data_IF_727032641043
#
_entry.id   IF_727032641043
#
_cell.length_a   1.000
_cell.length_b   1.000
_cell.length_c   1.000
_cell.angle_alpha   90.00
_cell.angle_beta   90.00
_cell.angle_gamma   90.00
#
_symmetry.space_group_name_H-M   'P 1'
#
loop_
_entity.id
_entity.type
_entity.pdbx_description
1 polymer ?
#
# COMPACT_ATOMS: atom_id res chain seq x y z
N UNK A 1 -42.26 16.49 13.22
CA UNK A 1 -41.09 15.14 14.05
C UNK A 1 -40.52 14.97 12.80
N UNK A 2 -39.21 14.31 12.90
CA UNK A 2 -37.70 14.73 12.20
C UNK A 2 -37.60 13.85 10.77
N UNK A 3 -36.91 14.58 10.04
CA UNK A 3 -36.80 13.54 8.88
C UNK A 3 -35.74 12.18 8.71
N UNK A 4 -36.17 11.10 8.24
CA UNK A 4 -35.53 9.69 7.63
C UNK A 4 -34.08 10.17 7.24
N UNK A 5 -33.13 10.31 7.53
CA UNK A 5 -31.35 10.48 7.69
C UNK A 5 -31.37 9.21 6.24
N UNK A 6 -31.14 9.84 5.27
CA UNK A 6 -30.60 8.56 4.40
C UNK A 6 -29.55 7.49 4.75
N UNK A 7 -29.88 6.24 4.93
CA UNK A 7 -28.80 5.05 5.13
C UNK A 7 -27.96 5.12 4.44
N UNK A 8 -26.74 5.33 4.96
CA UNK A 8 -24.95 5.20 4.05
C UNK A 8 -25.10 4.18 3.81
N UNK A 9 -24.87 3.74 2.07
CA UNK A 9 -24.84 2.45 1.34
C UNK A 9 -23.86 1.93 2.17
N UNK A 10 -23.93 1.05 2.73
CA UNK A 10 -23.05 -0.07 3.44
C UNK A 10 -21.79 -0.16 1.61
N UNK A 11 -20.83 -1.14 2.46
CA UNK A 11 -19.84 -1.46 1.60
C UNK A 11 -18.28 -1.58 1.84
N UNK A 12 -18.16 -1.63 2.59
CA UNK A 12 -16.61 -2.00 2.60
C UNK A 12 -16.10 -2.27 4.34
N UNK A 13 -15.37 -3.38 4.60
CA UNK A 13 -14.82 -3.21 5.97
C UNK A 13 -14.04 -2.36 6.27
N UNK A 14 -14.00 -1.67 7.59
CA UNK A 14 -12.59 -0.94 7.52
C UNK A 14 -11.25 -1.17 7.16
N UNK A 15 -10.94 -0.92 5.33
CA UNK A 15 -9.67 -1.37 5.22
C UNK A 15 -8.58 -1.02 6.14
N UNK A 16 -8.20 -1.46 7.44
CA UNK A 16 -7.84 -1.15 8.69
C UNK A 16 -6.39 -0.62 8.47
N UNK A 17 -5.94 -0.42 7.69
CA UNK A 17 -4.30 -0.53 6.74
C UNK A 17 -4.49 0.82 6.33
N UNK A 18 -3.22 1.75 6.52
CA UNK A 18 -2.94 2.87 6.42
C UNK A 18 -2.49 2.30 4.86
N UNK A 19 -2.49 3.70 3.91
CA UNK A 19 -1.21 2.92 2.37
C UNK A 19 -0.26 4.08 2.76
N UNK A 20 0.84 3.96 2.19
CA UNK A 20 2.16 4.23 2.77
C UNK A 20 3.08 4.20 1.38
N UNK A 21 4.07 5.00 0.72
CA UNK A 21 4.74 5.30 -0.27
C UNK A 21 6.33 4.37 0.29
N UNK A 22 6.58 3.28 -0.47
CA UNK A 22 7.65 2.68 -0.18
C UNK A 22 8.66 2.40 -1.41
N UNK A 23 9.96 3.39 -1.39
CA UNK A 23 11.08 3.64 -2.38
C UNK A 23 11.36 2.79 -2.24
N UNK A 24 11.25 1.65 -3.86
CA UNK A 24 12.42 0.72 -3.35
C UNK A 24 13.98 1.32 -4.36
N UNK A 25 15.55 0.23 -4.71
CA UNK A 25 15.85 0.58 -5.56
C UNK A 25 15.74 0.85 -6.23
N UNK A 26 16.06 1.88 -7.78
CA UNK A 26 16.43 2.37 -9.26
C UNK A 26 16.18 0.98 -10.07
N UNK A 27 15.01 0.91 -10.61
CA UNK A 27 14.74 -0.39 -11.61
C UNK A 27 14.51 -1.70 -11.32
N UNK A 28 14.49 -1.65 -9.65
CA UNK A 28 14.49 -3.03 -9.19
C UNK A 28 12.96 -3.56 -8.30
N UNK A 29 12.38 -2.57 -8.88
CA UNK A 29 11.02 -2.58 -8.51
C UNK A 29 10.19 -4.06 -8.98
N UNK A 30 10.57 -4.80 -9.72
CA UNK A 30 9.52 -6.29 -9.90
C UNK A 30 10.79 -7.03 -9.16
N UNK A 31 11.94 -7.03 -9.01
CA UNK A 31 12.84 -8.00 -7.93
C UNK A 31 12.53 -7.74 -6.15
N UNK A 32 12.23 -6.54 -6.01
CA UNK A 32 11.97 -6.23 -4.59
C UNK A 32 9.93 -7.02 -4.63
N UNK A 33 9.06 -6.78 -5.21
CA UNK A 33 8.03 -7.36 -5.56
C UNK A 33 8.33 -9.04 -5.32
N UNK A 34 9.17 -9.33 -6.06
CA UNK A 34 9.32 -10.92 -6.13
C UNK A 34 10.22 -10.96 -4.40
N UNK A 35 11.14 -10.41 -3.51
CA UNK A 35 11.21 -11.08 -2.94
C UNK A 35 9.93 -10.35 -1.40
N UNK A 36 9.55 -9.17 -1.34
CA UNK A 36 8.24 -9.12 -0.61
C UNK A 36 7.04 -10.15 -0.86
N UNK A 37 6.55 -10.47 -1.82
CA UNK A 37 5.81 -12.02 -1.54
C UNK A 37 6.57 -12.97 -0.45
N UNK A 38 7.60 -13.38 -1.42
CA UNK A 38 8.56 -14.10 -0.48
C UNK A 38 8.55 -14.00 0.98
N UNK A 39 9.03 -13.17 1.16
CA UNK A 39 8.77 -12.39 2.61
C UNK A 39 7.30 -12.35 3.28
N UNK A 40 6.33 -12.21 2.72
CA UNK A 40 4.72 -12.24 3.21
C UNK A 40 4.72 -13.38 3.01
N UNK A 41 5.09 -14.80 2.64
CA UNK A 41 4.68 -16.23 2.44
C UNK A 41 5.40 -16.80 3.51
N UNK A 42 7.00 -16.52 3.56
CA UNK A 42 7.54 -16.90 5.45
C UNK A 42 7.68 -16.40 6.30
N UNK A 43 7.39 -15.29 6.02
CA UNK A 43 6.41 -14.85 7.69
C UNK A 43 5.16 -14.72 7.92
N UNK A 44 4.59 -15.17 7.33
CA UNK A 44 3.03 -14.36 7.68
C UNK A 44 2.12 -13.50 7.47
N UNK A 45 3.07 -12.57 7.09
CA UNK A 45 2.85 -11.18 6.75
C UNK A 45 1.53 -10.39 6.19
N UNK A 46 0.56 -11.51 5.93
CA UNK A 46 -0.49 -11.22 5.30
C UNK A 46 -1.46 -10.33 6.15
N UNK A 47 -1.67 -10.92 7.27
CA UNK A 47 -2.28 -9.80 8.57
C UNK A 47 -1.65 -8.34 8.59
N UNK A 48 -0.30 -8.24 8.04
CA UNK A 48 0.60 -7.03 8.07
C UNK A 48 0.38 -5.73 6.95
N UNK A 49 0.57 -6.79 6.00
CA UNK A 49 0.90 -6.00 4.81
C UNK A 49 -1.00 -6.69 4.13
N UNK A 50 -1.51 -5.80 3.99
CA UNK A 50 -2.77 -6.36 3.85
C UNK A 50 -2.93 -5.87 1.79
N UNK A 51 -2.24 -5.00 1.22
CA UNK A 51 -2.10 -4.83 -0.31
C UNK A 51 -1.10 -4.30 -0.14
N UNK A 52 -0.37 -4.81 -1.75
CA UNK A 52 0.70 -3.93 -2.12
C UNK A 52 -0.06 -3.47 -3.96
N UNK A 53 -0.30 -2.09 -4.06
CA UNK A 53 -0.27 -2.00 -5.68
C UNK A 53 1.20 -1.31 -5.91
N UNK A 54 1.04 -1.44 -7.47
CA UNK A 54 2.28 -0.33 -7.93
C UNK A 54 1.55 1.03 -8.86
N UNK A 55 1.78 2.16 -8.43
CA UNK A 55 1.51 2.59 -9.14
C UNK A 55 1.46 3.26 -10.81
N UNK A 56 0.34 3.64 -12.19
CA UNK A 56 0.66 3.29 -12.89
C UNK A 56 1.86 4.43 -13.81
N UNK A 57 2.02 5.34 -13.14
CA UNK A 57 2.58 6.61 -13.76
C UNK A 57 4.26 6.09 -13.61
N UNK A 58 4.95 6.55 -14.75
CA UNK A 58 6.50 5.76 -15.07
C UNK A 58 7.20 7.04 -13.86
N UNK A 59 6.58 8.28 -13.50
CA UNK A 59 7.37 8.86 -12.42
C UNK A 59 7.44 8.06 -11.34
N UNK A 60 6.68 7.16 -11.19
CA UNK A 60 6.86 6.48 -9.98
C UNK A 60 7.20 4.67 -10.30
N UNK A 61 8.36 4.90 -11.04
CA UNK A 61 9.03 3.78 -11.54
C UNK A 61 9.65 2.55 -10.23
N UNK A 62 10.12 4.07 -8.98
CA UNK A 62 10.51 3.15 -8.25
C UNK A 62 10.12 3.18 -6.74
N UNK A 63 8.71 2.62 -6.63
CA UNK A 63 7.74 3.60 -5.93
C UNK A 63 7.21 2.21 -6.00
N UNK A 64 6.57 1.93 -4.87
CA UNK A 64 5.31 0.97 -4.37
C UNK A 64 4.35 1.43 -3.91
N UNK A 65 3.01 1.14 -3.83
CA UNK A 65 1.77 1.42 -2.90
C UNK A 65 1.82 0.21 -1.53
N UNK A 66 2.24 -0.01 -0.43
CA UNK A 66 1.69 -0.80 0.23
C UNK A 66 0.57 -0.23 1.22
N UNK A 67 0.02 -1.07 1.43
CA UNK A 67 -1.18 -1.12 2.55
C UNK A 67 -0.97 -2.09 3.96
N UNK A 68 -1.09 -1.47 4.95
CA UNK A 68 -0.39 -1.66 5.83
C UNK A 68 -1.39 -1.91 7.47
N UNK A 69 -1.72 -2.50 8.20
CA UNK A 69 -2.36 -2.72 9.72
C UNK A 69 -2.02 -1.88 10.58
N UNK A 70 -0.22 -2.55 10.64
CA UNK A 70 0.58 -2.04 11.77
C UNK A 70 1.86 -1.55 10.80
N UNK A 71 2.05 -0.04 10.93
CA UNK A 71 3.14 0.37 10.43
C UNK A 71 4.78 -0.39 11.09
N UNK A 72 4.54 -0.15 12.15
CA UNK A 72 5.81 -0.16 12.90
C UNK A 72 6.45 -1.84 12.71
N UNK A 73 5.49 -2.66 13.09
CA UNK A 73 5.69 -4.10 12.61
C UNK A 73 5.91 -3.95 10.84
N UNK A 74 5.02 -3.69 10.28
CA UNK A 74 5.61 -4.46 9.07
C UNK A 74 6.74 -3.52 8.22
N UNK A 75 7.25 -2.27 8.86
CA UNK A 75 8.56 -1.78 8.73
C UNK A 75 9.82 -2.72 9.06
N UNK A 76 9.50 -3.12 10.25
CA UNK A 76 10.76 -4.03 10.87
C UNK A 76 11.14 -5.13 9.48
N UNK A 77 9.53 -5.73 9.53
CA UNK A 77 10.25 -7.01 7.96
C UNK A 77 10.09 -6.21 6.33
N UNK A 78 9.53 -5.09 6.16
CA UNK A 78 9.88 -4.58 4.93
C UNK A 78 11.36 -3.96 5.00
N UNK A 79 12.36 -3.50 5.94
CA UNK A 79 13.50 -3.32 5.91
C UNK A 79 14.74 -4.17 5.94
N UNK A 80 14.14 -5.30 5.58
CA UNK A 80 15.05 -6.88 5.34
C UNK A 80 14.49 -7.20 4.01
N UNK A 81 14.03 -6.87 3.65
CA UNK A 81 13.22 -7.00 1.92
C UNK A 81 14.53 -7.03 1.14
N UNK A 82 15.40 -7.58 0.39
CA UNK A 82 15.85 -6.81 -0.56
C UNK A 82 15.78 -5.92 -1.56
N UNK A 83 16.39 -4.92 -1.91
CA UNK A 83 16.17 -3.74 -2.62
C UNK A 83 14.72 -2.41 -2.21
N UNK A 84 14.61 -2.94 -0.62
CA UNK A 84 14.18 -1.87 0.22
C UNK A 84 14.86 -0.80 -0.11
N UNK A 85 14.39 0.89 -0.37
CA UNK A 85 15.11 1.67 0.12
C UNK A 85 14.88 2.53 1.33
N UNK A 86 13.21 2.95 1.59
CA UNK A 86 12.62 3.41 2.35
C UNK A 86 11.31 3.47 2.01
N UNK A 87 10.73 3.99 3.26
CA UNK A 87 9.14 3.78 3.03
C UNK A 87 8.45 5.31 3.86
N UNK A 88 7.62 6.31 3.20
CA UNK A 88 7.51 7.34 4.01
C UNK A 88 6.13 7.13 5.32
N UNK A 89 6.86 7.70 6.30
CA UNK A 89 5.65 7.38 7.79
C UNK A 89 4.64 8.24 7.92
N UNK A 90 4.08 8.74 6.91
CA UNK A 90 2.90 9.59 6.61
C UNK A 90 2.25 8.69 5.83
N UNK A 91 1.19 8.13 6.14
CA UNK A 91 0.07 7.79 5.06
C UNK A 91 -0.46 8.31 4.69
N UNK A 92 -0.35 7.81 3.48
CA UNK A 92 -1.24 8.69 2.32
C UNK A 92 -2.79 8.66 2.04
N UNK A 93 -3.46 10.02 1.86
CA UNK A 93 -4.78 10.31 2.00
C UNK A 93 -5.14 8.97 0.52
N UNK A 94 -6.46 8.54 0.82
CA UNK A 94 -7.21 7.81 0.21
C UNK A 94 -7.03 8.72 -1.16
N UNK A 95 -7.16 10.04 -1.44
CA UNK A 95 -7.31 10.36 -2.66
C UNK A 95 -6.21 10.52 -3.32
N UNK A 96 -5.52 10.33 -2.76
CA UNK A 96 -3.65 10.15 -3.36
C UNK A 96 -3.81 9.04 -3.74
N UNK A 97 -3.78 7.68 -2.97
CA UNK A 97 -3.74 6.58 -3.95
C UNK A 97 -4.55 6.33 -4.63
N UNK A 98 -5.87 6.66 -4.64
CA UNK A 98 -6.95 6.48 -5.69
C UNK A 98 -6.35 7.20 -7.36
N UNK A 99 -5.52 8.31 -7.16
CA UNK A 99 -5.12 9.07 -8.07
C UNK A 99 -3.69 8.65 -8.60
N UNK A 100 -2.95 8.24 -7.89
CA UNK A 100 -1.75 6.97 -8.32
C UNK A 100 -1.68 5.78 -8.79
N UNK A 101 -3.31 5.43 -8.58
CA UNK A 101 -3.76 3.84 -8.72
C UNK A 101 -4.71 4.15 -10.06
N UNK A 102 -4.82 5.51 -10.39
CA UNK A 102 -6.28 5.61 -11.45
C UNK A 102 -5.61 5.88 -12.35
N UNK A 103 -5.26 4.61 -13.35
CA UNK A 103 -5.28 4.59 -15.05
C UNK A 103 -6.23 6.22 -15.16
N UNK A 104 -5.61 6.94 -16.12
CA UNK A 104 -6.30 8.08 -17.05
C UNK A 104 -7.43 7.04 -17.60
N UNK A 105 -8.74 6.62 -17.17
CA UNK A 105 -9.55 5.96 -18.28
C UNK A 105 -9.90 7.38 -19.39
N UNK A 106 -9.74 7.27 -19.94
CA UNK A 106 -9.91 8.26 -21.16
C UNK A 106 -11.28 8.28 -21.72
#
# INVERSE_FOLDING_TARGET
MPPIQPVEPSLQPPVNGNWYLLSVRSKKRELFLKYLELAITQNNLRELILQVQIPQESVYEDIVLVNLSNFKTAYTFLQKVDCFQNIERKPLQSEQVTRMLASKQK
#
